data_IF_224208365172
#
_entry.id   IF_224208365172
#
_cell.length_a   1.000
_cell.length_b   1.000
_cell.length_c   1.000
_cell.angle_alpha   90.00
_cell.angle_beta   90.00
_cell.angle_gamma   90.00
#
_symmetry.space_group_name_H-M   'P 1'
#
loop_
_entity.id
_entity.type
_entity.pdbx_description
1 polymer ?
#
# COMPACT_ATOMS: atom_id res chain seq x y z
N UNK A 1 11.07 -22.05 6.75
CA UNK A 1 10.43 -22.80 7.84
C UNK A 1 10.37 -22.61 8.88
N UNK A 2 11.04 -21.16 9.37
CA UNK A 2 10.89 -21.20 10.45
C UNK A 2 10.10 -19.98 10.94
N UNK A 3 9.93 -19.17 10.25
CA UNK A 3 8.33 -17.74 10.47
C UNK A 3 7.38 -19.12 10.38
N UNK A 4 6.77 -19.73 9.72
CA UNK A 4 5.43 -20.39 9.45
C UNK A 4 5.51 -21.61 10.80
N UNK A 5 6.07 -21.90 11.94
CA UNK A 5 5.76 -22.29 12.57
C UNK A 5 5.33 -21.10 14.20
N UNK A 6 5.69 -19.90 13.81
CA UNK A 6 5.71 -18.57 14.36
C UNK A 6 4.42 -18.73 14.51
N UNK A 7 3.56 -18.16 13.17
CA UNK A 7 2.05 -17.92 13.06
C UNK A 7 1.05 -19.01 12.96
N UNK A 8 1.63 -20.31 12.50
CA UNK A 8 0.87 -21.06 13.00
C UNK A 8 0.52 -21.24 14.57
N UNK A 9 1.62 -21.11 15.19
CA UNK A 9 1.34 -20.87 16.88
C UNK A 9 0.48 -19.45 17.51
N UNK A 10 0.88 -18.49 16.60
CA UNK A 10 -0.17 -17.58 16.83
C UNK A 10 -1.50 -17.71 16.77
N UNK A 11 -1.80 -18.16 15.76
CA UNK A 11 -3.25 -19.03 15.33
C UNK A 11 -3.88 -19.64 16.23
N UNK A 12 -3.03 -20.06 17.42
CA UNK A 12 -3.97 -20.71 18.56
C UNK A 12 -4.24 -19.72 19.57
N UNK A 13 -3.93 -19.13 19.48
CA UNK A 13 -4.30 -17.30 20.68
C UNK A 13 -5.80 -17.25 20.23
N UNK A 14 -5.94 -17.08 19.25
CA UNK A 14 -7.16 -16.29 18.51
C UNK A 14 -8.53 -17.75 18.74
N UNK A 15 -9.60 -17.40 19.01
CA UNK A 15 -10.72 -17.64 19.70
C UNK A 15 -11.74 -18.19 18.27
N UNK A 16 -11.72 -19.35 18.70
CA UNK A 16 -12.91 -20.20 17.47
C UNK A 16 -14.22 -19.48 16.91
N UNK A 17 -14.74 -18.04 17.75
CA UNK A 17 -15.60 -17.73 17.08
C UNK A 17 -15.42 -16.33 16.10
N UNK A 18 -14.04 -15.72 15.97
CA UNK A 18 -13.74 -15.10 15.43
C UNK A 18 -13.41 -15.58 13.69
N UNK A 19 -14.04 -14.46 13.16
CA UNK A 19 -14.56 -14.92 11.42
C UNK A 19 -12.92 -14.22 11.16
N UNK A 20 -12.12 -14.67 10.10
CA UNK A 20 -10.85 -14.52 9.92
C UNK A 20 -11.20 -13.40 9.23
N UNK A 21 -12.12 -12.56 8.15
CA UNK A 21 -12.02 -11.47 7.71
C UNK A 21 -12.15 -10.46 8.59
N UNK A 22 -12.35 -11.30 9.96
CA UNK A 22 -12.39 -9.76 11.28
C UNK A 22 -10.87 -9.48 12.02
N UNK A 23 -10.09 -10.74 11.95
CA UNK A 23 -8.59 -10.61 12.30
C UNK A 23 -7.97 -10.05 10.82
N UNK A 24 -8.31 -10.04 9.78
CA UNK A 24 -8.05 -8.98 9.04
C UNK A 24 -7.85 -7.73 9.10
N UNK A 25 -9.55 -7.36 9.11
CA UNK A 25 -9.27 -5.87 9.48
C UNK A 25 -9.32 -5.23 10.75
N UNK A 26 -9.17 -6.27 11.92
CA UNK A 26 -8.21 -5.83 13.00
C UNK A 26 -6.82 -5.79 12.94
N UNK A 27 -6.23 -6.06 11.91
CA UNK A 27 -4.65 -6.22 11.51
C UNK A 27 -4.46 -4.74 11.20
N UNK A 28 -5.36 -4.21 10.10
CA UNK A 28 -5.49 -2.88 9.63
C UNK A 28 -5.42 -1.60 10.20
N UNK A 29 -6.20 -1.95 11.60
CA UNK A 29 -7.03 -1.09 12.52
C UNK A 29 -5.21 -0.89 13.55
N UNK A 30 -4.33 -1.30 13.61
CA UNK A 30 -3.15 -0.91 14.34
C UNK A 30 -2.61 0.21 12.99
N UNK A 31 -2.18 -0.14 11.71
CA UNK A 31 -1.36 0.57 11.03
C UNK A 31 -2.93 2.13 11.14
N UNK A 32 -3.94 2.38 10.89
CA UNK A 32 -5.05 3.38 10.95
C UNK A 32 -4.76 4.11 12.29
N UNK A 33 -4.48 3.29 13.34
CA UNK A 33 -3.95 4.70 14.99
C UNK A 33 -2.76 5.08 14.61
N UNK A 34 -1.51 4.55 13.98
CA UNK A 34 -0.02 4.96 13.42
C UNK A 34 -0.50 5.85 12.52
N UNK A 35 -1.07 5.96 11.83
CA UNK A 35 -1.47 6.53 10.59
C UNK A 35 -2.19 8.50 11.42
N UNK A 36 -3.57 7.98 12.64
CA UNK A 36 -3.66 8.85 13.72
C UNK A 36 -3.03 9.48 14.16
N UNK A 37 -1.88 8.88 14.60
CA UNK A 37 -0.95 9.50 15.17
C UNK A 37 0.25 9.92 14.77
N UNK A 38 0.27 10.22 13.57
CA UNK A 38 1.48 10.88 12.49
C UNK A 38 0.26 12.16 12.40
N UNK A 39 -0.72 12.26 12.59
CA UNK A 39 -1.44 12.94 12.20
C UNK A 39 -1.69 14.37 13.44
N UNK A 40 -1.19 13.77 14.82
CA UNK A 40 -1.39 14.44 16.20
C UNK A 40 0.12 14.90 16.47
N UNK A 41 1.50 13.79 15.80
CA UNK A 41 2.10 14.10 16.72
C UNK A 41 3.32 14.63 15.53
N UNK A 42 3.38 14.02 14.51
CA UNK A 42 4.14 14.80 13.33
C UNK A 42 3.67 14.92 11.95
N UNK A 43 2.80 15.57 12.31
CA UNK A 43 1.72 16.38 10.65
C UNK A 43 2.77 16.77 9.99
N UNK A 44 3.85 17.01 9.92
CA UNK A 44 5.20 17.61 8.84
C UNK A 44 5.79 16.24 8.35
N UNK A 45 5.69 14.94 8.81
CA UNK A 45 6.31 13.97 8.44
C UNK A 45 7.73 13.90 8.43
N UNK A 46 8.66 15.43 9.34
CA UNK A 46 9.78 15.62 9.24
C UNK A 46 10.03 15.62 10.51
N UNK A 47 9.46 16.64 11.30
CA UNK A 47 10.37 17.09 13.05
C UNK A 47 9.66 15.81 14.02
N UNK A 48 11.07 15.34 14.20
CA UNK A 48 10.99 14.18 14.90
C UNK A 48 9.95 14.22 16.28
N UNK A 49 8.79 13.22 16.23
CA UNK A 49 8.13 13.09 17.37
C UNK A 49 8.81 12.12 18.46
N UNK A 50 7.70 11.97 19.72
CA UNK A 50 8.41 11.52 20.48
C UNK A 50 8.73 9.73 20.35
N UNK A 51 10.26 9.02 20.98
CA UNK A 51 10.40 7.52 20.69
C UNK A 51 9.19 6.53 20.72
N UNK A 52 8.46 6.81 21.56
CA UNK A 52 6.99 6.03 21.45
C UNK A 52 6.63 5.78 20.08
N UNK A 53 6.31 6.51 19.73
CA UNK A 53 5.81 6.78 18.32
C UNK A 53 6.41 5.79 17.65
N UNK A 54 7.73 5.83 16.92
CA UNK A 54 8.21 5.03 16.15
C UNK A 54 8.49 3.20 16.57
N UNK A 55 8.10 3.31 18.09
CA UNK A 55 8.16 1.78 18.45
C UNK A 55 6.56 1.82 18.71
N UNK A 56 5.55 1.98 18.13
CA UNK A 56 3.86 2.20 18.30
C UNK A 56 3.81 1.65 16.91
N UNK A 57 4.83 1.85 15.58
CA UNK A 57 4.98 2.04 14.64
C UNK A 57 5.46 0.31 14.11
N UNK A 58 6.92 0.28 14.84
CA UNK A 58 7.22 -1.15 14.76
C UNK A 58 6.18 -1.99 15.18
N UNK A 59 5.55 -1.83 16.29
CA UNK A 59 4.52 -2.66 16.77
C UNK A 59 3.18 -2.73 15.95
N UNK A 60 2.99 -1.55 15.05
CA UNK A 60 1.48 -1.68 14.79
C UNK A 60 1.62 -2.60 13.32
N UNK A 61 2.62 -2.17 13.30
CA UNK A 61 3.18 -2.94 11.55
C UNK A 61 3.31 -4.95 11.64
N UNK A 62 4.19 -4.92 12.94
CA UNK A 62 4.46 -6.32 13.36
C UNK A 62 3.12 -6.87 13.58
N UNK A 63 2.42 -6.26 13.82
CA UNK A 63 0.79 -7.18 14.28
C UNK A 63 -0.26 -7.24 13.19
N UNK A 64 -0.15 -6.05 12.40
CA UNK A 64 -0.88 -6.05 11.24
C UNK A 64 -0.10 -7.50 10.17
N UNK A 65 0.68 -7.50 9.99
CA UNK A 65 1.62 -8.92 9.63
C UNK A 65 1.38 -9.97 10.17
N UNK A 66 1.47 -10.23 11.37
CA UNK A 66 1.15 -11.31 12.24
C UNK A 66 -1.01 -11.63 12.40
N UNK A 67 -1.57 -10.58 12.11
CA UNK A 67 -2.79 -10.87 12.16
C UNK A 67 -3.23 -11.14 10.18
N UNK A 68 -2.97 -10.48 9.92
CA UNK A 68 -2.67 -11.01 7.80
C UNK A 68 -2.28 -12.49 8.00
N UNK A 69 -1.13 -13.22 8.25
CA UNK A 69 -0.66 -14.20 7.94
C UNK A 69 -1.53 -15.24 8.72
N UNK A 70 -2.44 -15.03 10.20
CA UNK A 70 -2.70 -15.62 10.92
C UNK A 70 -4.82 -15.64 10.39
N UNK A 71 -5.16 -14.87 9.67
CA UNK A 71 -6.38 -15.15 9.05
C UNK A 71 -6.64 -16.19 7.97
N UNK A 72 -5.84 -16.87 7.09
CA UNK A 72 -5.79 -18.01 6.26
C UNK A 72 -5.56 -18.71 7.21
N UNK A 73 -4.87 -19.27 8.16
CA UNK A 73 -4.66 -20.30 9.19
C UNK A 73 -6.15 -20.35 9.57
N UNK A 74 -6.61 -19.59 10.60
CA UNK A 74 -7.82 -19.32 10.95
C UNK A 74 -8.95 -19.97 10.59
N UNK A 75 -8.90 -19.94 8.75
CA UNK A 75 -10.21 -19.78 7.85
C UNK A 75 -9.85 -21.46 8.25
N UNK A 76 -8.97 -21.79 8.19
CA UNK A 76 -8.59 -23.45 7.49
C UNK A 76 -9.16 -24.36 9.50
N UNK A 77 -8.39 -23.69 10.34
CA UNK A 77 -9.09 -23.94 11.60
C UNK A 77 -10.52 -24.16 12.07
N UNK A 78 -11.05 -23.06 11.21
CA UNK A 78 -12.83 -22.61 11.34
C UNK A 78 -13.69 -23.59 10.30
N UNK A 79 -12.67 -23.86 9.78
CA UNK A 79 -13.37 -24.64 8.12
C UNK A 79 -14.26 -23.39 7.76
N UNK A 80 -13.91 -22.14 7.64
CA UNK A 80 -14.54 -20.61 6.97
C UNK A 80 -13.25 -20.35 5.84
N UNK A 81 -12.53 -21.18 5.23
CA UNK A 81 -11.94 -20.88 3.70
C UNK A 81 -13.09 -20.00 3.07
N UNK A 82 -13.18 -18.76 2.48
CA UNK A 82 -13.85 -19.07 1.06
C UNK A 82 -13.54 -17.78 0.29
N UNK A 83 -13.96 -17.30 -0.96
CA UNK A 83 -13.67 -16.48 -2.05
C UNK A 83 -13.69 -15.18 -2.14
N UNK A 84 -14.78 -15.07 -0.45
CA UNK A 84 -14.65 -13.72 0.32
C UNK A 84 -14.17 -13.39 0.84
N UNK A 85 -13.85 -14.23 1.77
CA UNK A 85 -12.07 -14.23 2.49
C UNK A 85 -11.35 -13.30 1.71
N UNK A 86 -10.98 -14.15 0.89
CA UNK A 86 -9.47 -13.99 -0.25
C UNK A 86 -9.84 -12.50 -0.91
N UNK A 87 -10.91 -11.97 -1.39
CA UNK A 87 -10.99 -10.80 -1.54
C UNK A 87 -11.30 -9.55 -0.57
N UNK A 88 -11.61 -10.20 0.61
CA UNK A 88 -11.10 -9.47 1.67
C UNK A 88 -9.67 -9.16 2.50
N UNK A 89 -8.73 -10.37 2.26
CA UNK A 89 -7.33 -10.57 2.78
C UNK A 89 -7.01 -9.06 1.54
N UNK A 90 -6.63 -9.26 0.67
CA UNK A 90 -5.92 -8.39 -1.03
C UNK A 90 -6.46 -7.21 -0.41
N UNK A 91 -8.03 -7.24 -0.36
CA UNK A 91 -8.59 -5.35 -0.31
C UNK A 91 -8.01 -5.49 0.85
N UNK A 92 -7.38 -5.41 2.03
CA UNK A 92 -7.17 -4.64 3.12
C UNK A 92 -5.80 -4.63 3.01
N UNK A 93 -5.16 -5.70 2.74
CA UNK A 93 -3.47 -5.57 1.70
C UNK A 93 -3.38 -4.58 1.01
N UNK A 94 -4.11 -4.19 0.44
CA UNK A 94 -3.88 -2.93 -0.99
C UNK A 94 -4.28 -1.46 -0.17
N UNK A 95 -5.00 -1.33 0.93
CA UNK A 95 -4.85 -0.25 1.45
C UNK A 95 -3.79 -0.12 2.12
N UNK A 96 -3.28 -1.08 2.72
CA UNK A 96 -2.20 -0.89 4.33
C UNK A 96 -0.72 -0.82 3.07
N UNK A 97 -0.84 -0.72 1.70
CA UNK A 97 0.70 -0.31 1.03
C UNK A 97 1.14 0.92 1.31
N UNK A 98 -0.36 2.17 0.48
CA UNK A 98 0.34 3.33 0.85
C UNK A 98 0.22 3.67 2.45
N UNK A 99 -0.46 3.35 3.35
CA UNK A 99 -1.08 3.91 4.56
C UNK A 99 0.73 3.78 5.70
N UNK A 100 0.75 1.86 5.13
CA UNK A 100 2.41 1.43 5.64
C UNK A 100 3.51 2.24 4.83
N UNK A 101 3.48 2.77 3.65
CA UNK A 101 4.28 4.01 3.23
C UNK A 101 4.37 5.26 3.98
N UNK A 102 2.96 5.86 4.38
CA UNK A 102 2.93 7.14 5.28
C UNK A 102 4.09 6.91 6.45
N UNK A 103 3.53 5.53 7.18
CA UNK A 103 4.09 5.33 8.18
C UNK A 103 5.77 4.87 8.12
N UNK A 104 6.28 5.01 7.26
CA UNK A 104 7.63 4.80 6.56
C UNK A 104 8.29 5.77 6.44
N UNK A 105 7.78 6.86 6.28
CA UNK A 105 8.04 8.41 5.53
C UNK A 105 7.59 9.23 6.65
N UNK A 106 7.66 8.51 7.76
CA UNK A 106 7.70 9.54 9.34
C UNK A 106 8.58 9.50 9.59
N UNK A 107 8.61 7.84 9.60
CA UNK A 107 10.22 7.15 10.37
C UNK A 107 11.81 6.88 9.93
N UNK A 108 11.24 8.06 8.56
CA UNK A 108 12.17 8.45 8.13
C UNK A 108 12.81 9.46 7.81
N UNK A 109 11.26 10.62 8.81
CA UNK A 109 11.62 11.94 8.51
C UNK A 109 11.85 12.84 7.61
N UNK A 110 11.10 12.07 6.46
CA UNK A 110 11.01 12.52 5.02
C UNK A 110 10.60 13.92 4.56
N UNK A 111 9.26 14.12 5.75
CA UNK A 111 8.58 15.34 4.92
C UNK A 111 7.41 15.18 3.69
N UNK A 112 6.80 16.53 3.66
CA UNK A 112 6.35 16.38 2.72
C UNK A 112 7.49 16.47 1.73
N UNK A 113 8.04 15.71 0.67
CA UNK A 113 9.23 15.50 -0.36
C UNK A 113 8.76 14.40 -1.30
N UNK A 114 9.22 14.71 -2.41
CA UNK A 114 9.51 13.56 -3.69
C UNK A 114 9.49 12.67 -3.07
N UNK A 115 10.64 12.24 -2.04
CA UNK A 115 10.98 10.88 -1.39
C UNK A 115 9.90 10.51 -0.78
N UNK A 116 9.31 11.26 -0.05
CA UNK A 116 7.85 11.06 0.91
C UNK A 116 7.13 9.99 -0.29
N UNK A 117 6.62 11.05 -1.24
CA UNK A 117 5.85 10.49 -2.42
C UNK A 117 6.60 8.97 -2.91
N UNK A 118 7.50 9.10 -3.17
CA UNK A 118 8.22 7.82 -4.02
C UNK A 118 7.80 6.41 -2.64
N UNK A 119 7.87 6.67 -1.39
CA UNK A 119 7.85 5.61 -0.85
C UNK A 119 6.41 5.17 -0.16
N UNK A 120 5.43 6.06 -0.31
CA UNK A 120 4.03 5.77 -0.38
C UNK A 120 3.34 5.27 -1.73
N UNK A 121 4.31 5.55 -2.90
CA UNK A 121 3.64 5.00 -4.26
C UNK A 121 4.58 3.90 -4.47
N UNK A 122 5.95 3.69 -4.05
CA UNK A 122 6.36 2.29 -4.58
C UNK A 122 6.05 1.12 -3.98
N UNK A 123 5.52 0.96 -2.52
CA UNK A 123 4.85 -0.13 -1.85
C UNK A 123 3.55 -0.59 -2.89
N UNK A 124 2.96 0.58 -3.45
CA UNK A 124 1.84 -0.63 -4.37
C UNK A 124 1.96 -1.16 -5.76
N UNK A 125 3.61 -1.13 -6.23
CA UNK A 125 4.21 -1.58 -7.60
C UNK A 125 4.10 -3.05 -6.78
N UNK A 126 4.92 -3.60 -5.79
CA UNK A 126 4.59 -5.25 -5.96
C UNK A 126 3.50 -6.00 -5.52
N UNK A 127 2.39 -4.93 -4.85
CA UNK A 127 1.30 -5.59 -4.41
C UNK A 127 0.47 -5.52 -5.73
N UNK A 128 0.39 -4.76 -6.72
CA UNK A 128 -0.02 -4.93 -7.96
C UNK A 128 0.41 -5.96 -8.73
N UNK A 129 1.66 -6.10 -8.83
CA UNK A 129 2.34 -7.13 -9.64
C UNK A 129 2.30 -8.67 -8.68
N UNK A 130 1.69 -8.93 -8.14
CA UNK A 130 1.58 -9.98 -7.07
C UNK A 130 0.32 -10.37 -7.47
N UNK A 131 -0.68 -9.44 -7.74
CA UNK A 131 -2.11 -9.69 -7.74
C UNK A 131 -2.16 -9.82 -9.01
N UNK A 132 -1.92 -9.11 -10.42
CA UNK A 132 -1.55 -9.24 -11.65
C UNK A 132 -1.19 -11.16 -11.85
N UNK A 133 0.24 -11.39 -10.88
CA UNK A 133 0.61 -12.97 -11.30
C UNK A 133 -0.46 -13.64 -10.98
N UNK A 134 -1.01 -13.12 -9.80
CA UNK A 134 -2.27 -14.67 -9.06
C UNK A 134 -3.52 -14.85 -9.99
N UNK A 135 -3.68 -13.42 -11.01
CA UNK A 135 -4.94 -13.50 -11.86
C UNK A 135 -4.16 -14.58 -12.94
N UNK A 136 -3.05 -14.50 -13.37
CA UNK A 136 -2.77 -15.90 -14.54
C UNK A 136 -2.25 -16.87 -13.86
N UNK A 137 -1.56 -16.98 -12.86
CA UNK A 137 -1.31 -18.32 -12.17
C UNK A 137 -2.23 -19.33 -11.19
N UNK A 138 -3.22 -18.49 -10.89
CA UNK A 138 -3.66 -19.08 -9.80
C UNK A 138 -3.71 -19.66 -8.39
N UNK A 139 -2.67 -18.45 -8.06
CA UNK A 139 -2.15 -18.78 -6.67
C UNK A 139 -1.22 -17.41 -6.58
N UNK A 140 -0.98 -17.20 -5.68
CA UNK A 140 -0.51 -15.91 -5.12
C UNK A 140 0.93 -17.26 -4.23
N UNK A 141 2.01 -16.80 -5.43
CA UNK A 141 3.67 -16.82 -5.34
C UNK A 141 4.48 -16.27 -4.41
N UNK A 142 4.44 -16.45 -2.95
CA UNK A 142 5.18 -16.07 -2.08
C UNK A 142 6.64 -16.93 -2.32
N UNK A 143 7.29 -15.92 -3.10
CA UNK A 143 8.88 -16.84 -2.93
C UNK A 143 9.29 -16.57 -1.55
N UNK A 144 10.42 -17.35 -1.28
CA UNK A 144 11.39 -17.10 -0.15
C UNK A 144 11.34 -16.24 0.56
N UNK A 145 11.90 -15.16 -0.57
CA UNK A 145 11.81 -13.78 -0.03
C UNK A 145 10.63 -13.28 -0.64
N UNK A 146 9.64 -12.07 0.04
CA UNK A 146 8.52 -11.66 -0.71
C UNK A 146 8.16 -10.53 0.44
N UNK A 147 7.69 -9.33 -0.56
CA UNK A 147 7.20 -7.99 0.20
C UNK A 147 6.49 -8.58 1.64
N UNK A 148 5.31 -9.28 1.68
CA UNK A 148 4.73 -9.36 2.48
C UNK A 148 5.03 -10.07 3.95
N UNK A 149 6.38 -11.20 3.61
CA UNK A 149 7.44 -11.20 5.07
C UNK A 149 8.13 -10.14 5.16
N UNK A 150 9.60 -10.51 4.43
CA UNK A 150 10.74 -9.68 4.53
C UNK A 150 10.67 -8.37 4.46
N UNK A 151 9.53 -7.83 3.68
CA UNK A 151 9.69 -6.27 3.60
C UNK A 151 9.37 -5.61 4.60
N UNK A 152 7.96 -6.18 4.66
CA UNK A 152 7.43 -5.74 6.50
C UNK A 152 8.18 -5.95 7.25
N UNK A 153 9.20 -6.74 7.45
CA UNK A 153 10.01 -6.80 8.72
C UNK A 153 11.38 -6.38 8.91
N UNK A 154 11.74 -5.44 7.42
CA UNK A 154 12.44 -4.58 7.04
C UNK A 154 12.22 -3.26 7.40
N UNK A 155 10.73 -2.92 6.81
CA UNK A 155 9.87 -1.67 7.43
C UNK A 155 9.86 -1.53 8.98
N UNK A 156 9.63 -2.55 9.78
CA UNK A 156 9.51 -2.91 11.14
C UNK A 156 10.92 -2.60 11.30
N UNK A 157 11.87 -3.14 10.84
CA UNK A 157 13.59 -2.28 11.42
C UNK A 157 13.84 -1.43 11.05
N UNK A 158 13.11 -0.44 10.43
CA UNK A 158 13.27 1.13 10.22
C UNK A 158 12.83 1.29 11.09
N UNK A 159 11.24 1.33 11.42
CA UNK A 159 10.51 1.63 12.43
C UNK A 159 11.32 1.78 13.66
N UNK A 160 12.19 0.51 14.24
CA UNK A 160 13.30 0.25 15.37
C UNK A 160 14.16 1.44 15.28
N UNK A 161 14.94 1.34 14.16
CA UNK A 161 15.82 2.31 14.53
C UNK A 161 15.47 3.78 14.48
N UNK A 162 14.58 4.42 13.93
CA UNK A 162 14.14 5.38 13.77
C UNK A 162 14.20 5.66 15.73
N UNK A 163 13.27 4.38 16.37
CA UNK A 163 12.74 4.74 17.40
C UNK A 163 13.89 4.97 18.35
N UNK A 164 15.35 3.93 18.29
CA UNK A 164 16.41 3.63 18.41
C UNK A 164 17.45 5.31 18.91
N UNK A 165 17.44 5.81 17.41
CA UNK A 165 18.31 6.61 17.10
C UNK A 165 17.88 8.14 16.65
N UNK A 166 16.60 7.91 16.73
CA UNK A 166 15.79 9.33 16.16
C UNK A 166 15.98 9.10 13.89
N UNK A 167 15.08 9.80 13.04
CA UNK A 167 14.53 9.63 12.45
C UNK A 167 16.14 10.45 11.36
N UNK A 168 16.31 11.47 11.90
CA UNK A 168 17.59 11.99 11.76
C UNK A 168 18.86 10.88 11.14
N UNK A 169 18.84 9.91 12.03
CA UNK A 169 20.03 8.86 11.59
C UNK A 169 20.24 8.64 9.92
N UNK A 170 19.11 8.96 9.35
CA UNK A 170 18.43 8.16 8.00
C UNK A 170 19.18 9.42 7.06
N UNK A 171 19.29 10.63 7.66
CA UNK A 171 20.15 11.28 6.60
C UNK A 171 21.43 11.75 6.83
N UNK A 172 22.18 10.58 7.75
CA UNK A 172 23.90 10.62 7.87
C UNK A 172 24.53 9.84 6.78
N UNK A 173 25.71 10.69 6.15
CA UNK A 173 26.43 10.38 5.45
C UNK A 173 26.94 9.44 5.40
N UNK A 174 27.26 7.92 4.55
CA UNK A 174 28.01 6.54 4.93
C UNK A 174 29.41 7.04 4.46
N UNK A 175 30.49 6.32 4.50
CA UNK A 175 31.66 6.11 3.84
C UNK A 175 31.37 4.63 3.62
N UNK A 176 31.42 5.17 2.13
CA UNK A 176 31.81 4.29 0.69
C UNK A 176 32.68 3.78 -0.07
N UNK A 177 33.61 4.66 0.32
CA UNK A 177 35.32 5.29 -0.66
C UNK A 177 35.65 3.92 -1.20
N UNK A 178 35.97 3.08 0.19
CA UNK A 178 36.63 1.81 -0.04
C UNK A 178 35.84 0.81 -0.75
N UNK A 179 34.95 0.86 -1.11
CA UNK A 179 33.97 -0.31 -2.09
C UNK A 179 33.70 0.38 -3.45
N UNK A 180 33.47 1.80 -3.61
CA UNK A 180 32.75 2.12 -4.83
C UNK A 180 33.43 3.23 -5.43
N UNK A 181 34.34 3.59 -6.10
CA UNK A 181 34.95 4.28 -6.22
C UNK A 181 34.68 5.37 -7.42
N UNK A 182 33.48 4.82 -7.82
CA UNK A 182 32.80 6.05 -9.03
C UNK A 182 32.23 6.76 -8.50
N UNK A 183 31.46 6.94 -7.07
CA UNK A 183 31.04 7.59 -5.97
C UNK A 183 31.22 8.89 -5.43
N UNK A 184 30.68 9.73 -6.68
CA UNK A 184 31.26 11.90 -6.28
C UNK A 184 31.08 11.93 -4.72
N UNK A 185 30.31 11.53 -4.55
CA UNK A 185 30.35 11.80 -2.81
C UNK A 185 30.34 11.20 -2.05
N UNK A 186 29.70 11.19 -0.56
CA UNK A 186 29.12 9.98 0.51
C UNK A 186 27.59 10.34 0.11
N UNK A 187 27.30 8.95 -0.13
CA UNK A 187 25.75 8.83 0.33
C UNK A 187 25.37 8.58 1.66
N UNK A 188 23.64 9.58 1.56
CA UNK A 188 23.04 9.11 3.09
C UNK A 188 22.56 7.90 2.83
N UNK A 189 21.99 7.58 4.61
CA UNK A 189 21.76 5.90 4.53
C UNK A 189 20.38 5.66 3.90
N UNK A 190 19.54 7.06 3.65
CA UNK A 190 18.31 7.40 3.22
C UNK A 190 18.86 6.71 1.75
N UNK A 191 19.58 7.28 0.86
CA UNK A 191 19.96 7.13 -1.13
C UNK A 191 20.03 5.53 -0.62
N UNK A 192 20.92 5.09 0.23
CA UNK A 192 21.28 3.49 0.16
C UNK A 192 19.93 2.76 0.12
N UNK A 193 19.27 3.25 0.75
CA UNK A 193 17.73 2.26 1.47
C UNK A 193 16.77 2.72 0.40
N UNK A 194 16.89 3.61 -0.58
CA UNK A 194 15.53 4.08 -1.96
C UNK A 194 16.63 3.23 -2.53
N UNK A 195 18.24 2.78 -3.08
CA UNK A 195 18.40 1.73 -3.85
C UNK A 195 18.05 0.17 -3.45
N UNK A 196 18.17 -0.26 -2.31
CA UNK A 196 18.19 -1.57 -1.80
C UNK A 196 16.43 -1.82 -2.00
N UNK A 197 15.30 -0.80 -1.90
CA UNK A 197 14.22 -0.46 -2.32
C UNK A 197 13.74 -0.97 -3.82
N UNK A 198 14.73 -0.06 -4.79
CA UNK A 198 14.31 0.10 -5.40
C UNK A 198 14.97 -1.78 -5.95
N UNK A 199 16.37 -2.15 -5.98
CA UNK A 199 16.40 -3.18 -6.11
C UNK A 199 15.86 -4.53 -5.67
N UNK A 200 14.78 -4.35 -4.50
CA UNK A 200 14.11 -5.44 -4.20
C UNK A 200 12.71 -5.71 -5.16
N UNK A 201 12.25 -4.26 -5.79
CA UNK A 201 10.92 -4.49 -6.30
C UNK A 201 11.68 -4.75 -8.12
N UNK A 202 12.30 -4.11 -8.68
CA UNK A 202 12.97 -3.87 -10.03
C UNK A 202 13.68 -5.17 -10.56
N UNK A 203 14.28 -5.60 -9.55
CA UNK A 203 15.24 -6.79 -10.11
C UNK A 203 15.25 -8.04 -8.73
N UNK A 204 14.40 -8.03 -7.76
CA UNK A 204 14.30 -9.24 -7.41
C UNK A 204 12.31 -9.40 -7.87
N UNK A 205 11.88 -8.97 -7.25
CA UNK A 205 10.46 -9.31 -6.88
C UNK A 205 9.62 -9.04 -8.62
N UNK A 206 9.61 -8.06 -9.33
CA UNK A 206 9.21 -7.80 -10.82
C UNK A 206 9.33 -8.84 -11.80
N UNK A 207 10.47 -9.36 -12.29
CA UNK A 207 11.09 -10.14 -12.67
C UNK A 207 10.75 -11.71 -12.31
N UNK A 208 10.44 -12.02 -11.43
CA UNK A 208 9.84 -12.87 -10.48
C UNK A 208 8.51 -13.57 -11.52
N UNK A 209 7.41 -12.26 -10.86
CA UNK A 209 6.28 -12.05 -11.37
C UNK A 209 6.04 -12.01 -13.03
N UNK A 210 6.66 -11.69 -13.74
CA UNK A 210 7.06 -11.51 -15.30
C UNK A 210 7.31 -12.85 -15.77
N UNK A 211 8.10 -13.80 -14.94
CA UNK A 211 9.00 -15.13 -15.94
C UNK A 211 7.63 -15.90 -14.99
N UNK A 212 6.83 -16.12 -14.13
CA UNK A 212 5.71 -16.72 -13.84
C UNK A 212 4.53 -16.38 -14.36
N UNK A 213 4.12 -15.56 -14.60
CA UNK A 213 3.06 -15.02 -15.64
C UNK A 213 3.27 -15.59 -17.26
N UNK A 214 4.76 -15.19 -17.60
CA UNK A 214 5.00 -15.72 -18.88
C UNK A 214 5.05 -17.89 -19.17
N UNK A 215 5.17 -18.38 -17.75
CA UNK A 215 4.90 -19.47 -18.14
C UNK A 215 3.54 -20.14 -17.74
N UNK A 216 2.80 -19.41 -17.16
CA UNK A 216 1.20 -19.10 -17.08
C UNK A 216 0.85 -19.31 -18.53
N UNK A 217 1.02 -17.95 -19.29
CA UNK A 217 0.57 -17.79 -20.56
C UNK A 217 1.04 -18.63 -21.43
N UNK A 218 2.39 -19.54 -21.67
CA UNK A 218 2.47 -20.42 -21.97
C UNK A 218 1.79 -21.58 -22.14
N UNK A 219 1.26 -21.93 -20.97
CA UNK A 219 0.54 -23.50 -20.99
C UNK A 219 -0.55 -22.95 -20.84
N UNK A 220 -1.49 -21.92 -20.96
CA UNK A 220 -2.66 -21.83 -20.89
C UNK A 220 -3.09 -21.49 -22.71
N UNK A 221 -2.07 -21.17 -24.00
CA UNK A 221 -2.21 -20.95 -24.77
C UNK A 221 -2.36 -19.48 -24.96
N UNK A 222 -2.27 -18.53 -24.24
CA UNK A 222 -2.54 -16.90 -24.01
C UNK A 222 -1.45 -16.01 -24.09
N UNK A 223 -1.37 -14.83 -24.90
CA UNK A 223 -1.00 -13.77 -24.97
C UNK A 223 -0.25 -13.74 -24.32
N UNK A 224 1.05 -13.88 -24.25
CA UNK A 224 1.74 -12.89 -23.05
C UNK A 224 1.77 -11.03 -23.40
N UNK A 225 2.22 -10.38 -24.45
CA UNK A 225 2.22 -9.44 -24.76
C UNK A 225 0.62 -8.65 -24.15
N UNK A 226 -0.53 -9.22 -24.70
CA UNK A 226 -1.79 -9.09 -24.02
C UNK A 226 -1.89 -9.39 -22.73
N UNK A 227 -1.28 -9.96 -22.25
CA UNK A 227 -1.29 -9.80 -20.48
C UNK A 227 -0.12 -8.87 -19.45
N UNK A 228 0.71 -8.34 -20.67
CA UNK A 228 1.76 -7.44 -19.96
C UNK A 228 0.77 -5.93 -20.61
N UNK A 229 0.16 -5.81 -21.08
CA UNK A 229 -0.76 -4.43 -21.90
C UNK A 229 -1.69 -4.12 -20.19
N UNK A 230 -1.97 -4.88 -19.78
CA UNK A 230 -3.14 -4.89 -19.04
C UNK A 230 -2.51 -4.20 -17.73
N UNK A 231 -0.69 -4.24 -17.35
CA UNK A 231 -0.61 -3.22 -16.70
C UNK A 231 -0.11 -1.74 -16.96
N UNK A 232 -0.54 -1.42 -18.16
CA UNK A 232 -0.65 -0.16 -19.03
C UNK A 232 -1.80 0.13 -17.87
N UNK A 233 -2.91 0.25 -17.36
CA UNK A 233 -3.95 0.76 -16.48
C UNK A 233 -3.24 1.07 -15.48
N UNK A 234 -1.93 0.22 -14.33
CA UNK A 234 -1.69 0.88 -13.51
C UNK A 234 -0.53 2.10 -13.50
N UNK A 235 0.36 1.27 -14.77
CA UNK A 235 1.27 2.46 -15.23
C UNK A 235 0.93 4.02 -14.83
N UNK A 236 -0.39 3.76 -15.94
CA UNK A 236 -0.93 5.47 -15.73
C UNK A 236 -1.70 5.76 -14.61
N UNK A 237 -2.15 5.24 -13.57
CA UNK A 237 -2.52 5.59 -12.40
C UNK A 237 -1.14 5.97 -11.39
N UNK A 238 -0.52 5.28 -11.77
CA UNK A 238 0.78 5.75 -11.12
C UNK A 238 1.81 6.79 -11.67
N UNK A 239 1.45 7.18 -12.99
CA UNK A 239 2.19 8.04 -13.50
C UNK A 239 1.21 9.60 -13.33
N UNK A 240 -0.45 9.37 -13.21
CA UNK A 240 -0.96 10.34 -12.77
C UNK A 240 -0.66 11.16 -11.33
N UNK A 241 -0.20 10.00 -10.50
CA UNK A 241 -0.21 10.51 -8.60
C UNK A 241 1.22 10.90 -8.67
N UNK A 242 2.13 10.44 -10.01
CA UNK A 242 3.14 11.00 -9.70
C UNK A 242 3.51 12.29 -10.16
N UNK A 243 2.71 12.88 -11.46
CA UNK A 243 2.82 14.06 -12.12
C UNK A 243 1.80 14.79 -11.27
N UNK A 244 0.87 14.79 -10.32
CA UNK A 244 0.47 15.29 -9.76
C UNK A 244 0.88 15.93 -8.73
N UNK A 245 1.73 14.95 -7.95
CA UNK A 245 2.55 15.47 -6.79
C UNK A 245 3.74 16.40 -7.32
N UNK A 246 4.42 15.78 -7.98
CA UNK A 246 5.62 16.26 -8.45
C UNK A 246 5.74 17.63 -9.79
N UNK A 247 4.27 17.94 -9.65
CA UNK A 247 4.28 18.75 -10.67
C UNK A 247 4.57 20.50 -10.14
N UNK A 248 5.43 20.96 -10.57
CA UNK A 248 6.19 22.29 -10.31
C UNK A 248 5.40 23.44 -9.46
N UNK A 249 3.76 22.70 -10.20
CA UNK A 249 2.78 23.86 -9.69
C UNK A 249 2.04 23.63 -8.82
N UNK A 250 2.60 21.96 -8.04
CA UNK A 250 1.37 21.65 -6.81
C UNK A 250 2.04 22.04 -5.66
N UNK A 251 0.92 22.33 -4.59
CA UNK A 251 1.41 23.13 -3.33
C UNK A 251 1.67 21.55 -2.65
N UNK A 252 1.50 20.39 -2.69
CA UNK A 252 1.10 19.05 -1.89
C UNK A 252 2.66 18.63 -1.22
N UNK A 253 3.49 19.24 -1.82
CA UNK A 253 4.94 18.96 -1.18
C UNK A 253 6.15 20.21 -0.74
N UNK A 254 4.71 21.80 -0.89
CA UNK A 254 5.18 22.74 -0.35
C UNK A 254 5.35 22.23 1.08
N UNK A 255 6.75 22.84 1.85
CA UNK A 255 6.87 22.93 2.90
C UNK A 255 6.06 23.62 3.85
N UNK A 256 5.85 23.55 5.01
CA UNK A 256 4.41 24.13 5.79
C UNK A 256 5.07 25.42 6.40
N UNK A 257 6.09 26.03 6.08
CA UNK A 257 6.59 27.61 6.77
C UNK A 257 5.44 28.62 6.55
N UNK A 258 5.01 28.29 7.78
CA UNK A 258 4.44 29.56 8.26
C UNK A 258 2.87 29.88 7.76
N UNK A 259 2.52 30.07 6.39
CA UNK A 259 1.66 30.48 5.65
C UNK A 259 0.82 29.29 4.93
N UNK A 260 1.73 28.37 5.19
CA UNK A 260 0.54 26.79 4.33
C UNK A 260 -0.88 26.54 4.87
N UNK A 261 -1.64 26.14 4.05
CA UNK A 261 -2.87 25.62 5.01
C UNK A 261 -2.78 24.91 5.94
N UNK A 262 -3.54 24.41 6.77
CA UNK A 262 -2.97 23.72 7.94
C UNK A 262 -3.65 21.98 7.44
N UNK A 263 -4.18 22.07 6.22
CA UNK A 263 -4.97 21.06 5.52
C UNK A 263 -4.51 20.95 4.29
N UNK A 264 -4.05 19.91 3.40
CA UNK A 264 -3.23 19.26 2.86
C UNK A 264 -2.11 18.61 2.51
N UNK A 265 -1.78 18.30 1.76
CA UNK A 265 -0.18 17.55 1.22
C UNK A 265 -0.54 16.47 1.27
N UNK A 266 1.04 15.61 1.92
CA UNK A 266 1.18 14.35 1.25
C UNK A 266 0.21 13.45 2.01
N UNK A 267 -0.02 13.60 3.30
CA UNK A 267 -0.75 12.62 4.49
C UNK A 267 -2.10 12.37 3.65
N UNK A 268 -3.34 13.63 3.15
CA UNK A 268 -4.21 13.71 2.75
C UNK A 268 -4.45 12.99 1.18
N UNK A 269 -3.31 13.39 0.34
CA UNK A 269 -2.94 12.68 -0.45
C UNK A 269 -2.90 10.99 -0.78
N UNK A 270 -2.12 10.78 0.55
CA UNK A 270 -2.04 9.14 0.91
C UNK A 270 -3.38 8.77 0.85
N UNK A 271 -3.98 9.17 1.83
CA UNK A 271 -5.67 8.78 1.92
C UNK A 271 -6.23 8.69 0.58
N UNK A 272 -6.36 9.51 -0.03
CA UNK A 272 -6.70 9.10 -1.78
C UNK A 272 -6.28 8.27 -2.85
N UNK A 273 -4.90 8.17 -2.44
CA UNK A 273 -4.27 6.90 -2.88
C UNK A 273 -4.73 5.73 -2.43
N UNK A 274 -4.92 5.58 -1.08
CA UNK A 274 -5.63 4.48 -0.65
C UNK A 274 -7.20 3.98 -0.48
N UNK A 275 -7.70 5.28 -1.00
CA UNK A 275 -9.18 5.06 -1.85
C UNK A 275 -9.13 4.55 -2.73
N UNK A 276 -8.71 5.26 -3.79
CA UNK A 276 -8.65 5.09 -5.56
C UNK A 276 -7.68 3.91 -5.76
N UNK A 277 -6.57 3.38 -5.29
CA UNK A 277 -5.66 2.02 -5.43
C UNK A 277 -6.54 1.06 -4.75
N UNK A 278 -7.03 0.99 -3.60
CA UNK A 278 -8.05 0.37 -2.78
C UNK A 278 -9.67 -0.17 -3.45
N UNK A 279 -9.83 0.85 -4.31
CA UNK A 279 -10.66 0.84 -5.55
C UNK A 279 -10.52 -0.77 -6.41
N UNK A 280 -9.25 -0.18 -6.93
CA UNK A 280 -8.57 -0.47 -8.29
C UNK A 280 -7.83 -1.94 -8.36
N UNK A 281 -6.93 -2.32 -7.11
CA UNK A 281 -6.66 -3.83 -7.29
C UNK A 281 -7.43 -4.99 -7.12
N UNK A 282 -8.10 -4.86 -5.70
CA UNK A 282 -9.27 -6.10 -5.86
C UNK A 282 -10.21 -6.21 -6.44
N UNK A 283 -10.15 -5.77 -7.90
CA UNK A 283 -11.35 -6.35 -8.64
C UNK A 283 -10.55 -7.04 -9.66
N UNK A 284 -9.11 -7.12 -9.77
CA UNK A 284 -8.06 -8.68 -10.10
C UNK A 284 -9.00 -9.31 -9.60
N UNK A 285 -8.41 -9.35 -8.11
CA UNK A 285 -8.74 -10.65 -7.57
C UNK A 285 -10.42 -11.03 -7.87
N UNK A 286 -11.22 -10.10 -7.69
CA UNK A 286 -12.56 -10.60 -8.20
C UNK A 286 -12.64 -11.09 -9.92
N UNK A 287 -11.94 -10.54 -10.33
CA UNK A 287 -11.84 -11.09 -11.80
C UNK A 287 -11.36 -12.57 -11.94
N UNK A 288 -10.26 -12.65 -10.99
CA UNK A 288 -9.68 -13.95 -10.58
C UNK A 288 -10.60 -14.92 -10.28
N UNK A 289 -11.29 -14.70 -9.52
CA UNK A 289 -12.39 -15.99 -8.53
C UNK A 289 -13.41 -16.25 -9.31
N UNK A 290 -13.94 -15.25 -10.29
CA UNK A 290 -14.80 -15.15 -11.30
C UNK A 290 -14.80 -15.64 -12.08
N UNK A 291 -13.94 -15.71 -12.90
CA UNK A 291 -13.01 -16.46 -14.02
C UNK A 291 -13.64 -15.28 -15.21
N UNK A 292 -13.58 -14.24 -14.53
CA UNK A 292 -13.96 -12.91 -15.28
C UNK A 292 -12.77 -12.19 -16.28
N UNK A 293 -12.90 -11.49 -17.25
CA UNK A 293 -11.75 -10.58 -18.40
C UNK A 293 -11.31 -9.80 -17.30
N UNK A 294 -10.14 -9.29 -17.37
CA UNK A 294 -9.10 -8.78 -16.69
C UNK A 294 -9.76 -7.10 -16.79
N UNK A 295 -10.25 -6.20 -15.36
CA UNK A 295 -10.62 -5.32 -14.99
C UNK A 295 -10.12 -4.14 -16.15
N UNK A 296 -10.84 -3.13 -16.52
CA UNK A 296 -10.38 -1.92 -17.33
C UNK A 296 -10.35 -1.02 -16.39
N UNK A 297 -9.09 -0.10 -16.95
CA UNK A 297 -9.04 1.39 -16.01
C UNK A 297 -10.30 1.70 -15.94
N UNK A 298 -10.62 2.21 -14.86
CA UNK A 298 -11.98 2.89 -14.14
C UNK A 298 -11.76 4.37 -14.18
N UNK A 299 -12.96 5.24 -14.65
CA UNK A 299 -12.71 6.49 -14.40
C UNK A 299 -13.49 7.25 -12.85
N UNK A 300 -13.78 6.13 -12.13
CA UNK A 300 -14.11 6.56 -10.53
C UNK A 300 -12.55 6.33 -9.86
N UNK A 301 -11.59 5.99 -10.58
CA UNK A 301 -10.23 5.95 -10.02
C UNK A 301 -9.14 6.72 -9.85
N UNK A 302 -9.46 7.29 -11.94
CA UNK A 302 -8.15 8.16 -12.67
C UNK A 302 -9.44 9.49 -12.37
N UNK A 303 -10.31 9.86 -12.68
CA UNK A 303 -10.78 11.12 -12.94
C UNK A 303 -10.64 12.30 -11.31
N UNK A 304 -10.84 11.57 -10.20
CA UNK A 304 -9.96 11.97 -8.81
C UNK A 304 -8.52 12.65 -9.33
N UNK A 305 -7.82 11.95 -9.89
CA UNK A 305 -6.10 11.56 -9.84
C UNK A 305 -6.29 12.69 -11.08
N UNK A 306 -6.81 12.31 -12.24
CA UNK A 306 -6.57 12.92 -13.50
C UNK A 306 -7.16 14.58 -13.25
N UNK A 307 -8.13 15.02 -12.26
CA UNK A 307 -8.60 16.16 -12.62
C UNK A 307 -7.46 17.55 -11.51
N UNK A 308 -6.69 16.39 -10.27
CA UNK A 308 -5.98 17.25 -9.98
C UNK A 308 -4.47 17.65 -10.59
N UNK A 309 -4.11 16.40 -11.70
CA UNK A 309 -3.24 16.96 -12.46
C UNK A 309 -3.41 17.88 -13.25
N UNK A 310 -4.70 18.00 -13.75
CA UNK A 310 -5.03 19.26 -14.92
C UNK A 310 -4.92 20.39 -13.99
N UNK A 311 -5.88 20.49 -12.89
CA UNK A 311 -6.03 21.83 -12.54
C UNK A 311 -4.69 22.14 -11.84
N UNK A 312 -3.73 21.67 -11.36
CA UNK A 312 -2.88 22.50 -11.23
C UNK A 312 -1.74 23.08 -12.05
N UNK A 313 -1.83 22.06 -13.33
CA UNK A 313 -1.20 22.52 -14.41
C UNK A 313 -1.93 23.45 -15.35
N UNK A 314 -2.99 24.27 -15.26
CA UNK A 314 -3.69 25.15 -15.91
C UNK A 314 -2.87 26.48 -15.29
N UNK A 315 -1.88 26.80 -14.58
CA UNK A 315 -0.69 27.40 -14.19
C UNK A 315 -0.24 27.70 -15.15
N UNK A 316 0.20 26.37 -15.51
CA UNK A 316 1.17 27.09 -17.16
C UNK A 316 0.62 27.68 -17.80
N UNK A 317 -0.43 27.64 -18.40
CA UNK A 317 -1.15 28.46 -19.31
C UNK A 317 -1.97 29.93 -18.80
N UNK A 318 -1.45 30.54 -18.07
CA UNK A 318 -1.37 31.69 -17.09
C UNK A 318 -2.83 31.83 -16.64
N UNK A 319 -3.28 30.62 -15.81
CA UNK A 319 -4.64 30.50 -14.98
C UNK A 319 -3.74 30.59 -13.51
N UNK A 320 -4.31 31.36 -12.80
CA UNK A 320 -4.36 31.37 -11.50
C UNK A 320 -4.34 30.75 -10.13
N UNK A 321 -4.30 29.48 -10.05
CA UNK A 321 -4.34 28.36 -9.14
C UNK A 321 -3.90 28.60 -8.01
N UNK A 322 -4.08 28.89 -7.16
CA UNK A 322 -3.99 29.06 -5.53
C UNK A 322 -3.72 27.53 -5.43
N UNK A 323 -3.15 27.82 -3.65
CA UNK A 323 -2.55 26.45 -3.08
C UNK A 323 -3.93 26.01 -2.21
N UNK A 324 -4.71 26.81 -2.02
CA UNK A 324 -6.41 26.99 -1.54
C UNK A 324 -6.80 25.92 -2.34
N UNK A 325 -6.90 26.58 -3.66
CA UNK A 325 -8.09 25.48 -4.74
C UNK A 325 -7.77 24.27 -4.60
N UNK A 326 -6.43 23.68 -4.74
CA UNK A 326 -5.50 22.52 -5.03
C UNK A 326 -5.97 21.38 -4.15
N UNK A 327 -5.92 22.73 -2.51
CA UNK A 327 -6.24 21.60 -1.22
C UNK A 327 -7.81 21.39 -1.29
N UNK A 328 -9.00 22.17 -1.72
CA UNK A 328 -10.22 21.87 -1.59
C UNK A 328 -10.54 20.87 -2.61
N UNK A 329 -9.68 21.08 -4.01
CA UNK A 329 -9.74 19.60 -5.16
C UNK A 329 -9.37 18.50 -4.52
N UNK A 330 -8.45 18.28 -3.66
CA UNK A 330 -7.49 16.95 -3.16
C UNK A 330 -9.12 16.89 -1.90
N UNK A 331 -9.34 17.65 -1.01
CA UNK A 331 -10.55 16.88 0.26
C UNK A 331 -11.70 16.62 -0.88
N UNK A 332 -11.96 17.22 -1.94
CA UNK A 332 -13.73 16.78 -2.82
C UNK A 332 -13.32 15.67 -3.39
N UNK A 333 -12.14 15.42 -3.77
CA UNK A 333 -11.53 13.84 -4.78
C UNK A 333 -11.63 12.90 -3.67
N UNK A 334 -11.11 13.12 -2.47
CA UNK A 334 -10.90 12.20 -1.32
C UNK A 334 -11.94 11.69 -1.10
N UNK A 335 -12.97 12.88 -0.49
CA UNK A 335 -14.32 12.47 0.07
C UNK A 335 -15.41 11.64 -1.27
N UNK A 336 -15.16 11.72 -2.69
CA UNK A 336 -15.80 11.41 -3.94
C UNK A 336 -15.10 10.15 -3.44
N UNK A 337 -13.52 10.14 -3.46
CA UNK A 337 -13.08 8.36 -3.58
C UNK A 337 -13.64 7.90 -2.59
N UNK A 338 -13.25 8.13 -1.51
CA UNK A 338 -13.85 7.24 0.15
C UNK A 338 -15.47 6.74 -0.15
N UNK A 339 -16.14 7.83 -0.74
CA UNK A 339 -17.69 7.05 -0.41
C UNK A 339 -17.74 6.54 -1.82
N UNK A 340 -17.12 5.99 -3.04
CA UNK A 340 -17.56 5.32 -3.84
C UNK A 340 -16.72 4.20 -3.58
N UNK A 341 -15.56 3.84 -3.08
CA UNK A 341 -14.69 3.00 -2.50
C UNK A 341 -15.90 2.02 -1.33
N UNK A 342 -16.09 2.97 -0.29
CA UNK A 342 -16.72 2.61 0.80
C UNK A 342 -18.15 1.55 0.03
N UNK A 343 -18.81 2.19 -0.74
CA UNK A 343 -20.12 1.96 -1.36
C UNK A 343 -19.65 0.35 -2.17
N UNK A 344 -18.62 0.12 -2.67
CA UNK A 344 -18.06 -0.70 -3.30
C UNK A 344 -17.89 -1.68 -2.72
N UNK A 345 -16.65 -1.67 -1.72
CA UNK A 345 -16.86 -2.45 -0.40
C UNK A 345 -17.47 -3.33 0.10
N UNK A 346 -18.44 -2.61 0.46
CA UNK A 346 -19.75 -2.70 1.09
C UNK A 346 -20.76 -4.06 0.39
N UNK A 347 -20.82 -3.34 -0.94
CA UNK A 347 -21.78 -4.01 -1.93
C UNK A 347 -20.82 -5.20 -2.35
N UNK A 348 -19.63 -5.31 -2.28
CA UNK A 348 -18.68 -6.41 -2.68
C UNK A 348 -18.99 -7.71 -1.51
N UNK A 349 -18.69 -6.98 -0.68
CA UNK A 349 -18.79 -7.94 1.11
C UNK A 349 -20.60 -8.23 0.26
N UNK A 350 -21.56 -7.83 0.82
CA UNK A 350 -22.78 -8.08 0.90
C UNK A 350 -23.13 -9.21 -0.71
N UNK A 351 -22.56 -9.13 -1.80
CA UNK A 351 -23.20 -9.81 -2.62
C UNK A 351 -22.25 -11.14 -2.89
N UNK A 352 -21.11 -11.40 -2.11
CA UNK A 352 -20.44 -12.62 -1.76
C UNK A 352 -21.20 -13.18 -0.81
N UNK A 353 -21.29 -12.54 0.77
CA UNK A 353 -21.84 -12.78 1.73
C UNK A 353 -23.21 -13.70 1.40
N UNK A 354 -23.94 -13.35 0.44
CA UNK A 354 -25.13 -13.75 -0.18
C UNK A 354 -25.12 -14.79 -1.13
N UNK A 355 -23.89 -14.79 -2.22
CA UNK A 355 -23.84 -15.99 -3.25
C UNK A 355 -23.67 -17.15 -2.11
N UNK A 356 -22.09 -16.52 -1.45
CA UNK A 356 -21.97 -18.12 -0.23
C UNK A 356 -23.02 -18.58 1.10
N UNK A 357 -23.64 -17.42 0.93
CA UNK A 357 -24.87 -17.85 2.37
C UNK A 357 -23.89 -17.95 3.37
N UNK A 358 -23.10 -16.93 3.26
CA UNK A 358 -21.90 -16.70 4.90
C UNK A 358 -22.10 -15.68 5.34
N UNK A 359 -21.40 -15.23 6.85
CA UNK A 359 -21.84 -13.47 6.93
C UNK A 359 -19.55 -13.33 6.83
N UNK A 360 -19.51 -11.79 6.71
CA UNK A 360 -18.66 -10.81 6.22
C UNK A 360 -17.33 -11.25 7.35
N UNK A 361 -18.32 -10.54 8.17
CA UNK A 361 -17.50 -10.40 9.80
C UNK A 361 -17.64 -11.41 10.93
N UNK A 362 -18.43 -12.66 10.97
CA UNK A 362 -18.85 -13.06 11.84
C UNK A 362 -19.06 -14.84 11.65
N UNK A 363 -18.91 -15.86 12.37
CA UNK A 363 -18.78 -16.92 11.70
C UNK A 363 -20.28 -17.55 12.03
N UNK A 364 -20.95 -17.98 11.11
CA UNK A 364 -22.01 -18.92 11.06
C UNK A 364 -22.60 -19.70 12.16
N UNK A 365 -23.66 -19.89 13.00
CA UNK A 365 -23.30 -21.42 13.75
C UNK A 365 -23.68 -22.69 12.77
N UNK A 366 -23.02 -23.83 13.21
CA UNK A 366 -23.31 -24.75 12.47
C UNK A 366 -24.71 -25.33 12.66
N UNK A 367 -25.24 -25.52 11.68
CA UNK A 367 -26.91 -26.26 11.96
C UNK A 367 -26.73 -27.07 12.51
N UNK A 368 -26.86 -27.88 13.87
CA UNK A 368 -26.94 -28.45 14.54
C UNK A 368 -27.82 -29.90 13.99
#
# INVERSE_FOLDING_TARGET
MSYALGWDHAATYFPTWMAPNLITLSGLSFVLINVACIGLYEPDLKTPGPTWLYLSFALGLFLYQTFDNVDGRQARKTGTSSALGHVFDHGIDTLNCPLGGLVQVASLGLGHSVNGAFFILIGCVPMWLSTWEEYYTGTLYLGYINGPTEGILIAVGVHLISALFGPRIWHTTVDLSGFVSWVSRPPTLIECFNVIVLLAVFVVHAPVCFMNVHAACKSKGISFTSAISQNLSFAIYMSLCWLWITSPYSSLLSSTSGSAPPHGGLIEFTLLVVCTFGRMLPRVIIAHLTHGPFPTLLPSVILPILGGVLIVNLNQFGWHITPGVEVWYLHAALLYSFVSWQHWAIVACLRFSEALGINCLTIKPKKS
#
